data_IF_972963402478
#
_entry.id   IF_972963402478
#
_cell.length_a   1.000
_cell.length_b   1.000
_cell.length_c   1.000
_cell.angle_alpha   90.00
_cell.angle_beta   90.00
_cell.angle_gamma   90.00
#
_symmetry.space_group_name_H-M   'P 1'
#
loop_
_entity.id
_entity.type
_entity.pdbx_description
1 polymer ?
#
# COMPACT_ATOMS: atom_id res chain seq x y z
N UNK A 1 -6.30 14.23 35.13
CA UNK A 1 -7.42 15.15 34.92
C UNK A 1 -6.97 16.17 33.86
N UNK A 2 -7.36 15.41 32.75
CA UNK A 2 -8.44 14.99 31.57
C UNK A 2 -7.91 14.13 30.66
N UNK A 3 -8.79 13.28 31.00
CA UNK A 3 -9.04 11.73 29.80
C UNK A 3 -9.70 12.39 29.37
N UNK A 4 -9.59 13.61 27.90
CA UNK A 4 -9.71 14.02 26.59
C UNK A 4 -9.56 12.76 25.92
N UNK A 5 -10.31 12.48 25.24
CA UNK A 5 -10.32 11.41 24.12
C UNK A 5 -9.28 11.29 22.79
N UNK A 6 -8.54 10.31 22.63
CA UNK A 6 -6.90 10.24 22.34
C UNK A 6 -7.42 10.16 20.97
N UNK A 7 -7.46 10.71 19.90
CA UNK A 7 -8.14 10.03 18.65
C UNK A 7 -6.90 9.74 17.81
N UNK A 8 -5.24 10.00 18.32
CA UNK A 8 -4.03 9.28 17.43
C UNK A 8 -4.17 7.96 16.76
N UNK A 9 -4.42 6.86 17.97
CA UNK A 9 -4.41 5.62 17.31
C UNK A 9 -5.82 5.35 16.23
N UNK A 10 -6.81 6.14 16.16
CA UNK A 10 -7.77 5.73 15.30
C UNK A 10 -7.35 6.54 14.32
N UNK A 11 -6.73 7.91 14.23
CA UNK A 11 -6.02 8.19 12.91
C UNK A 11 -4.74 7.35 12.10
N UNK A 12 -3.94 7.06 12.79
CA UNK A 12 -3.09 6.59 12.98
C UNK A 12 -3.63 4.94 11.72
N UNK A 13 -4.58 4.52 12.27
CA UNK A 13 -5.60 3.29 12.31
C UNK A 13 -6.15 3.72 10.83
N UNK A 14 -6.51 4.38 10.20
CA UNK A 14 -7.22 5.22 9.23
C UNK A 14 -6.03 5.15 8.61
N UNK A 15 -5.34 6.31 8.96
CA UNK A 15 -4.42 6.36 7.77
C UNK A 15 -3.47 4.93 7.16
N UNK A 16 -3.24 3.98 7.91
CA UNK A 16 -2.75 2.75 7.49
C UNK A 16 -3.48 2.06 6.49
N UNK A 17 -4.99 1.74 7.32
CA UNK A 17 -5.77 0.83 6.95
C UNK A 17 -6.48 1.52 5.58
N UNK A 18 -6.86 2.80 4.98
CA UNK A 18 -6.78 3.34 4.22
C UNK A 18 -5.89 3.05 2.48
N UNK A 19 -4.50 2.80 2.89
CA UNK A 19 -3.06 3.19 2.22
C UNK A 19 -3.42 1.51 1.86
N UNK A 20 -3.76 0.64 2.71
CA UNK A 20 -3.36 -0.81 3.09
C UNK A 20 -4.71 -1.45 1.69
N UNK A 21 -5.96 -1.17 1.75
CA UNK A 21 -6.92 -1.17 0.83
C UNK A 21 -6.40 -0.55 -0.62
N UNK A 22 -5.68 0.42 -0.65
CA UNK A 22 -5.27 1.03 -2.16
C UNK A 22 -4.72 0.28 -2.87
N UNK A 23 -3.72 -0.14 -2.16
CA UNK A 23 -2.55 -1.29 -2.22
C UNK A 23 -3.03 -2.10 -2.95
N UNK A 24 -4.02 -3.14 -1.78
CA UNK A 24 -4.52 -4.36 -2.30
C UNK A 24 -5.55 -4.39 -3.54
N UNK A 25 -6.19 -3.53 -3.55
CA UNK A 25 -7.22 -2.90 -5.07
C UNK A 25 -6.19 -2.97 -6.20
N UNK A 26 -4.80 -2.23 -5.68
CA UNK A 26 -4.17 -1.60 -7.22
C UNK A 26 -3.44 -3.00 -7.72
N UNK A 27 -2.83 -4.15 -6.88
CA UNK A 27 -2.12 -4.93 -6.79
C UNK A 27 -2.90 -6.17 -7.54
N UNK A 28 -4.02 -6.21 -6.90
CA UNK A 28 -5.27 -7.18 -7.75
C UNK A 28 -5.36 -7.16 -9.13
N UNK A 29 -5.77 -5.50 -9.33
CA UNK A 29 -5.98 -5.17 -10.95
C UNK A 29 -4.62 -5.56 -11.69
N UNK A 30 -3.40 -5.03 -11.28
CA UNK A 30 -2.64 -5.47 -12.15
C UNK A 30 -2.00 -6.65 -12.56
N UNK A 31 -2.35 -7.55 -11.24
CA UNK A 31 -2.14 -8.88 -11.10
C UNK A 31 -3.19 -9.58 -11.98
N UNK A 32 -4.03 -9.20 -12.38
CA UNK A 32 -5.58 -10.10 -13.14
C UNK A 32 -4.97 -9.63 -15.01
N UNK A 33 -4.64 -8.28 -15.04
CA UNK A 33 -3.82 -7.76 -16.39
C UNK A 33 -2.69 -8.66 -16.98
N UNK A 34 -1.40 -8.46 -15.89
CA UNK A 34 -0.77 -9.43 -16.03
C UNK A 34 -1.21 -11.24 -16.67
N UNK A 35 -1.91 -11.39 -15.69
CA UNK A 35 -2.19 -13.02 -16.13
C UNK A 35 -3.47 -13.14 -17.48
N UNK A 36 -3.67 -12.30 -17.65
CA UNK A 36 -4.72 -11.91 -18.50
C UNK A 36 -3.64 -11.96 -20.18
N UNK A 37 -2.64 -11.00 -20.23
CA UNK A 37 -1.53 -10.75 -21.33
C UNK A 37 -1.25 -12.13 -21.18
N UNK A 38 -0.27 -12.75 -20.07
CA UNK A 38 0.40 -13.74 -20.02
C UNK A 38 -0.24 -15.09 -20.73
N UNK A 39 -1.27 -14.96 -20.75
CA UNK A 39 -2.44 -16.42 -21.67
C UNK A 39 -2.73 -16.01 -22.63
N UNK A 40 -2.80 -14.62 -23.36
CA UNK A 40 -2.67 -14.24 -24.45
C UNK A 40 -1.76 -14.01 -25.22
N UNK A 41 -0.39 -14.46 -24.76
CA UNK A 41 0.84 -14.23 -25.58
C UNK A 41 1.79 -15.05 -24.35
N UNK A 42 2.34 -15.99 -24.05
CA UNK A 42 3.08 -16.62 -23.58
C UNK A 42 4.51 -15.92 -23.78
N UNK A 43 5.15 -15.73 -24.76
CA UNK A 43 6.30 -14.84 -25.22
C UNK A 43 6.50 -13.60 -24.44
N UNK A 44 5.69 -13.30 -24.01
CA UNK A 44 5.82 -11.55 -23.54
C UNK A 44 5.91 -12.36 -21.86
N UNK A 45 5.77 -13.24 -21.63
CA UNK A 45 5.85 -12.96 -19.97
C UNK A 45 6.83 -12.58 -18.99
N UNK A 46 8.72 -12.93 -19.75
CA UNK A 46 9.20 -12.25 -18.94
C UNK A 46 9.37 -10.91 -18.84
N UNK A 47 9.08 -10.13 -20.21
CA UNK A 47 9.10 -8.75 -20.09
C UNK A 47 7.35 -8.24 -19.20
N UNK A 48 6.20 -8.49 -19.33
CA UNK A 48 5.44 -8.63 -18.51
C UNK A 48 5.37 -8.77 -17.31
N UNK A 49 5.96 -9.62 -16.92
CA UNK A 49 6.46 -9.71 -15.49
C UNK A 49 7.24 -8.63 -14.70
N UNK A 50 8.45 -8.24 -15.88
CA UNK A 50 9.49 -7.04 -15.24
C UNK A 50 8.63 -6.02 -15.01
N UNK A 51 7.74 -5.74 -15.88
CA UNK A 51 6.79 -4.51 -15.89
C UNK A 51 5.91 -4.78 -14.78
N UNK A 52 5.43 -5.84 -14.82
CA UNK A 52 4.19 -6.25 -13.17
C UNK A 52 5.18 -5.30 -11.81
N UNK A 53 6.54 -5.68 -11.31
CA UNK A 53 7.25 -5.66 -10.30
C UNK A 53 7.68 -4.07 -10.80
N UNK A 54 7.66 -4.04 -11.44
CA UNK A 54 8.09 -2.23 -11.65
C UNK A 54 6.22 -1.32 -11.16
N UNK A 55 5.46 -1.70 -11.30
CA UNK A 55 4.44 -1.24 -11.48
C UNK A 55 3.97 -1.35 -9.76
N UNK A 56 3.46 -2.97 -9.39
CA UNK A 56 3.66 -3.44 -7.97
C UNK A 56 4.26 -2.56 -7.22
N UNK A 57 6.04 -2.39 -7.39
CA UNK A 57 6.81 -1.61 -6.34
C UNK A 57 6.17 -0.21 -6.36
N UNK A 58 5.68 0.40 -7.51
CA UNK A 58 5.20 2.03 -7.68
C UNK A 58 3.84 1.96 -6.51
N UNK A 59 2.82 1.04 -6.94
CA UNK A 59 1.53 0.69 -6.39
C UNK A 59 1.75 0.39 -4.50
N UNK A 60 2.86 -0.36 -4.18
CA UNK A 60 3.09 -0.30 -3.06
C UNK A 60 3.86 0.96 -2.13
N UNK A 61 4.09 1.84 -3.03
CA UNK A 61 5.15 2.93 -2.53
C UNK A 61 4.17 3.60 -1.78
N UNK A 62 3.18 4.03 -2.12
CA UNK A 62 2.27 4.61 -1.29
C UNK A 62 1.82 4.43 0.19
N UNK A 63 1.67 2.82 0.33
CA UNK A 63 1.25 2.01 0.98
C UNK A 63 2.59 1.94 1.84
N UNK A 64 3.81 1.95 1.65
CA UNK A 64 4.75 2.01 2.88
C UNK A 64 5.21 3.35 3.29
N UNK A 65 5.00 4.09 2.52
CA UNK A 65 5.31 5.80 3.28
C UNK A 65 3.94 6.00 4.42
N UNK A 66 2.97 5.82 3.91
CA UNK A 66 1.67 5.49 4.89
C UNK A 66 1.87 4.91 6.45
N UNK A 67 2.70 3.40 6.04
CA UNK A 67 2.85 2.52 7.13
C UNK A 67 3.87 3.36 8.05
N UNK A 68 5.00 3.90 7.16
CA UNK A 68 6.21 4.68 7.66
C UNK A 68 5.94 6.13 8.81
N UNK A 69 4.97 6.70 8.19
CA UNK A 69 4.63 7.82 8.96
C UNK A 69 3.43 7.48 10.07
N UNK A 70 2.65 6.60 9.92
CA UNK A 70 1.94 5.94 11.12
C UNK A 70 2.59 5.34 12.21
N UNK A 71 3.95 4.89 11.68
CA UNK A 71 4.71 4.15 13.20
C UNK A 71 5.42 5.74 13.26
N UNK A 72 6.03 6.38 12.94
CA UNK A 72 5.96 7.49 13.43
C UNK A 72 5.20 8.13 14.65
N UNK A 73 4.47 8.32 14.05
CA UNK A 73 3.17 8.71 14.96
C UNK A 73 3.19 7.90 16.17
N UNK A 74 2.82 6.71 16.09
CA UNK A 74 2.58 5.69 16.90
C UNK A 74 3.75 5.59 17.91
N UNK A 75 5.02 5.69 17.44
CA UNK A 75 6.20 5.17 18.75
C UNK A 75 7.12 6.50 19.15
N UNK A 76 7.21 7.94 17.84
CA UNK A 76 7.86 9.18 18.42
C UNK A 76 7.00 10.05 17.70
N UNK A 77 5.90 10.08 18.46
CA UNK A 77 5.14 11.14 18.70
C UNK A 77 5.34 12.85 18.62
N UNK A 78 5.52 13.77 18.00
CA UNK A 78 6.15 14.48 18.44
C UNK A 78 4.87 16.03 18.81
N UNK A 79 3.61 15.82 18.89
CA UNK A 79 2.36 16.15 19.74
C UNK A 79 2.23 15.86 20.58
N UNK A 80 2.96 14.54 21.48
CA UNK A 80 2.67 14.41 22.49
C UNK A 80 3.53 15.17 23.78
#
# INVERSE_FOLDING_TARGET
>A
MTQGFDILPLAVALLIGIAAVGSCIGIGIVGSRLLEGTARQPELKDQLQTLFFLIAGVTDGAFIIATGIGLWFATANPFR
#
